data_IF_444053695243
#
_entry.id   IF_444053695243
#
_cell.length_a   1.000
_cell.length_b   1.000
_cell.length_c   1.000
_cell.angle_alpha   90.00
_cell.angle_beta   90.00
_cell.angle_gamma   90.00
#
_symmetry.space_group_name_H-M   'P 1'
#
loop_
_entity.id
_entity.type
_entity.pdbx_description
1 polymer ?
#
# COMPACT_ATOMS: atom_id res chain seq x y z
N UNK A 1 -5.16 41.20 -11.01
CA UNK A 1 -4.60 40.56 -9.78
C UNK A 1 -3.65 39.00 -10.63
N UNK A 2 -2.65 39.02 -10.18
CA UNK A 2 -2.06 37.45 -10.63
C UNK A 2 -2.27 36.33 -9.81
N UNK A 3 -2.88 35.51 -10.31
CA UNK A 3 -3.32 34.24 -9.78
C UNK A 3 -1.94 33.57 -9.27
N UNK A 4 -1.71 33.54 -7.90
CA UNK A 4 -0.63 32.65 -7.16
C UNK A 4 -0.70 31.07 -7.03
N UNK A 5 -1.92 30.82 -7.13
CA UNK A 5 -2.24 29.71 -6.94
C UNK A 5 -1.70 28.37 -8.03
N UNK A 6 -1.14 27.25 -7.42
CA UNK A 6 -0.18 26.42 -7.60
C UNK A 6 -0.81 25.71 -8.28
N UNK A 7 -0.89 25.46 -9.66
CA UNK A 7 -1.93 24.64 -10.69
C UNK A 7 -1.83 23.04 -10.37
N UNK A 8 -0.70 22.86 -9.70
CA UNK A 8 -0.71 20.76 -9.22
C UNK A 8 -1.52 21.35 -8.11
N UNK A 9 -1.95 22.13 -6.79
CA UNK A 9 -2.98 21.65 -6.24
C UNK A 9 -4.32 22.32 -6.33
N UNK A 10 -4.79 22.69 -7.35
CA UNK A 10 -5.93 22.86 -7.87
C UNK A 10 -6.49 21.49 -7.88
N UNK A 11 -8.14 21.11 -7.26
CA UNK A 11 -8.85 19.35 -7.03
C UNK A 11 -9.53 19.68 -8.24
N UNK A 12 -8.95 18.98 -9.43
CA UNK A 12 -9.28 18.23 -10.39
C UNK A 12 -10.57 17.52 -10.32
N UNK A 13 -10.92 16.55 -11.37
CA UNK A 13 -11.86 15.69 -11.36
C UNK A 13 -11.56 14.33 -10.40
N UNK A 14 -9.82 13.96 -10.87
CA UNK A 14 -9.58 12.94 -9.78
C UNK A 14 -8.48 14.02 -8.74
N UNK A 15 -9.14 14.00 -7.49
CA UNK A 15 -7.86 14.78 -6.45
C UNK A 15 -7.34 13.68 -5.83
N UNK A 16 -5.75 14.25 -5.72
CA UNK A 16 -4.77 12.99 -4.99
C UNK A 16 -5.24 13.08 -3.28
N UNK A 17 -5.30 12.04 -2.92
CA UNK A 17 -5.60 12.45 -1.54
C UNK A 17 -4.55 13.30 -0.56
N UNK A 18 -5.10 13.66 0.52
CA UNK A 18 -4.83 14.36 1.62
C UNK A 18 -3.22 13.67 2.24
N UNK A 19 -2.33 13.47 1.90
CA UNK A 19 -1.18 12.32 2.40
C UNK A 19 -1.26 12.96 3.66
N UNK A 20 -0.78 13.81 4.46
CA UNK A 20 -0.53 14.51 6.23
C UNK A 20 -1.96 13.74 6.92
N UNK A 21 -3.25 13.02 6.31
CA UNK A 21 -4.26 12.59 6.45
C UNK A 21 -4.13 11.35 7.18
N UNK A 22 -3.42 10.73 6.01
CA UNK A 22 -3.03 9.71 5.58
C UNK A 22 -2.59 8.70 6.74
N UNK A 23 -1.17 9.64 7.10
CA UNK A 23 -0.19 9.63 8.38
C UNK A 23 -0.46 9.80 9.12
N UNK A 24 -1.50 10.97 9.71
CA UNK A 24 -2.06 11.03 11.40
C UNK A 24 -2.76 9.80 11.80
N UNK A 25 -3.74 9.41 10.21
CA UNK A 25 -4.88 8.18 10.83
C UNK A 25 -3.61 7.39 11.32
N UNK A 26 -2.85 6.85 10.35
CA UNK A 26 -2.18 5.49 10.27
C UNK A 26 -1.31 5.40 12.27
N UNK A 27 -0.58 6.50 12.74
CA UNK A 27 0.11 7.17 13.48
C UNK A 27 -1.17 7.17 14.87
N UNK A 28 -2.54 7.63 14.48
CA UNK A 28 -3.38 7.65 15.61
C UNK A 28 -3.52 5.95 15.94
N UNK A 29 -4.22 5.41 14.79
CA UNK A 29 -4.95 3.78 14.81
C UNK A 29 -3.41 2.93 15.41
N UNK A 30 -2.30 2.96 15.44
CA UNK A 30 -1.23 2.23 15.85
C UNK A 30 -0.84 2.72 16.84
N UNK A 31 -1.31 4.17 17.77
CA UNK A 31 -0.93 4.92 19.16
C UNK A 31 0.58 4.87 19.00
N UNK A 32 1.29 5.35 17.52
CA UNK A 32 2.78 5.54 17.60
C UNK A 32 2.90 7.12 18.18
N UNK A 33 4.26 6.80 19.40
CA UNK A 33 4.39 8.16 20.11
C UNK A 33 5.29 9.12 18.60
N UNK A 34 4.34 10.26 18.83
CA UNK A 34 5.28 11.32 17.79
C UNK A 34 6.41 11.87 18.58
N UNK A 35 6.65 11.68 19.34
CA UNK A 35 7.85 12.49 19.64
C UNK A 35 9.27 11.53 19.35
N UNK A 36 9.13 10.06 19.86
CA UNK A 36 10.21 9.04 19.57
C UNK A 36 9.81 9.16 17.89
N UNK A 37 9.45 9.44 17.20
CA UNK A 37 8.96 9.06 15.65
C UNK A 37 9.90 10.40 14.89
N UNK A 38 9.52 11.20 15.64
CA UNK A 38 10.64 12.33 15.43
C UNK A 38 12.02 12.55 15.17
N UNK A 39 12.77 12.12 16.38
CA UNK A 39 13.80 11.31 16.92
C UNK A 39 14.06 10.09 15.72
N UNK A 40 13.52 9.19 15.52
CA UNK A 40 13.97 8.13 14.30
C UNK A 40 14.02 8.75 12.84
N UNK A 41 13.01 10.09 12.83
CA UNK A 41 13.40 10.72 11.53
C UNK A 41 14.54 11.87 11.15
N UNK A 42 14.95 12.15 12.52
CA UNK A 42 15.79 13.17 12.90
C UNK A 42 15.29 14.46 12.16
N UNK A 43 13.90 14.61 12.82
CA UNK A 43 13.17 15.97 12.76
C UNK A 43 12.60 16.75 13.69
N UNK A 44 12.50 18.24 13.82
CA UNK A 44 12.04 18.23 14.97
C UNK A 44 10.18 18.16 15.14
N UNK A 45 10.57 18.54 16.37
CA UNK A 45 8.65 18.22 16.85
C UNK A 45 7.80 19.13 15.63
N UNK A 46 8.43 20.66 15.69
CA UNK A 46 7.65 21.79 15.23
C UNK A 46 7.06 20.80 13.72
N UNK A 47 8.36 20.21 12.50
CA UNK A 47 8.49 19.47 12.08
C UNK A 47 7.15 18.83 11.63
N UNK A 48 7.25 17.91 12.69
CA UNK A 48 6.34 16.55 12.80
C UNK A 48 5.32 16.69 12.96
N UNK A 49 4.98 17.50 13.40
CA UNK A 49 3.44 18.50 14.18
C UNK A 49 2.54 18.89 13.17
N UNK A 50 3.28 19.76 11.84
CA UNK A 50 2.51 20.21 10.73
C UNK A 50 2.85 19.18 9.48
N UNK A 51 3.28 18.12 9.63
CA UNK A 51 3.04 17.01 8.47
C UNK A 51 1.50 17.12 8.45
N UNK A 52 0.42 16.83 9.46
CA UNK A 52 -1.01 16.60 8.95
C UNK A 52 -1.47 17.79 8.49
N UNK A 53 -0.83 18.61 8.54
CA UNK A 53 -1.53 19.84 8.00
C UNK A 53 -1.40 19.77 6.15
N UNK A 54 -0.28 18.62 5.72
CA UNK A 54 0.16 18.77 4.07
C UNK A 54 -0.34 17.83 3.27
N UNK A 55 -1.35 18.76 2.63
CA UNK A 55 -2.17 17.67 1.24
C UNK A 55 -1.07 17.26 0.52
N UNK A 56 0.23 18.02 0.14
CA UNK A 56 0.80 16.95 -0.70
C UNK A 56 2.11 17.47 0.55
N UNK A 57 3.11 16.27 0.30
CA UNK A 57 4.16 16.04 0.95
C UNK A 57 5.24 15.68 0.07
N UNK A 58 6.40 15.99 0.11
CA UNK A 58 7.41 15.61 -0.92
C UNK A 58 8.15 13.92 -0.77
N UNK A 59 8.47 13.39 -1.87
CA UNK A 59 8.34 11.97 -2.18
C UNK A 59 9.23 11.58 -0.76
N UNK A 60 10.36 12.37 -0.87
CA UNK A 60 11.28 11.61 0.15
C UNK A 60 10.74 11.65 1.64
N UNK A 61 9.90 12.04 2.26
CA UNK A 61 9.40 12.00 3.69
C UNK A 61 8.52 11.13 3.52
N UNK A 62 7.51 11.05 2.51
CA UNK A 62 6.69 9.86 2.54
C UNK A 62 7.43 8.61 2.26
N UNK A 63 8.83 8.56 1.88
CA UNK A 63 9.46 7.42 1.66
C UNK A 63 10.22 6.98 3.26
N UNK A 64 10.90 8.01 3.78
CA UNK A 64 11.25 8.03 5.52
C UNK A 64 10.19 7.83 6.27
N UNK A 65 9.16 8.28 6.14
CA UNK A 65 7.60 7.88 6.91
C UNK A 65 7.56 6.41 7.10
N UNK A 66 7.69 5.87 5.93
CA UNK A 66 7.31 4.55 5.12
C UNK A 66 8.55 3.66 5.92
N UNK A 67 9.31 3.84 5.78
CA UNK A 67 10.34 3.00 6.59
C UNK A 67 10.22 2.75 8.08
N UNK A 68 10.24 4.41 8.76
CA UNK A 68 9.65 4.49 10.02
C UNK A 68 8.90 4.11 10.72
N UNK A 69 8.23 3.97 9.82
CA UNK A 69 6.47 3.15 10.63
C UNK A 69 6.24 2.07 10.23
N UNK A 70 7.30 1.38 9.56
CA UNK A 70 7.14 0.26 8.64
C UNK A 70 5.78 0.19 7.75
N UNK A 71 5.62 1.05 7.30
CA UNK A 71 4.31 0.65 6.37
C UNK A 71 4.20 1.46 5.05
N UNK A 72 3.81 1.29 3.72
CA UNK A 72 3.90 1.45 2.44
C UNK A 72 2.88 2.76 2.11
N UNK A 73 3.26 4.16 2.48
CA UNK A 73 2.27 4.81 2.55
C UNK A 73 2.29 5.23 0.90
N UNK A 74 3.42 5.04 0.02
CA UNK A 74 2.82 5.02 -1.42
C UNK A 74 2.02 4.09 -1.68
N UNK A 75 2.01 2.88 -1.63
CA UNK A 75 1.49 1.41 -1.66
C UNK A 75 -0.27 2.09 -1.61
N UNK A 76 0.07 2.54 -0.28
CA UNK A 76 -1.29 3.29 0.23
C UNK A 76 -2.13 4.04 -0.59
N UNK A 77 -0.90 4.92 -1.22
CA UNK A 77 -1.97 6.29 -2.46
C UNK A 77 -1.88 5.83 -4.05
N UNK A 78 -1.70 5.14 -3.83
CA UNK A 78 -1.45 4.37 -5.35
C UNK A 78 -2.85 3.27 -5.39
N UNK A 79 -2.62 2.82 -4.51
CA UNK A 79 -4.08 2.08 -4.29
C UNK A 79 -5.82 3.26 -4.58
N UNK A 80 -5.13 4.07 -4.36
CA UNK A 80 -6.40 5.31 -4.62
C UNK A 80 -6.64 6.04 -5.96
N UNK A 81 -5.64 5.51 -6.72
CA UNK A 81 -5.22 6.04 -8.17
C UNK A 81 -6.21 5.53 -8.84
N UNK A 82 -7.33 5.66 -9.62
CA UNK A 82 -7.64 5.57 -10.99
C UNK A 82 -7.20 4.93 -12.28
N UNK A 83 -6.04 4.31 -11.84
CA UNK A 83 -5.14 3.82 -12.60
C UNK A 83 -5.19 2.50 -12.39
N UNK A 84 -5.35 1.39 -13.05
CA UNK A 84 -5.16 0.06 -12.92
C UNK A 84 -3.28 -0.36 -13.58
N UNK A 85 -2.89 -1.14 -11.93
CA UNK A 85 -1.48 -1.11 -11.99
C UNK A 85 -1.33 -2.69 -11.25
N UNK A 86 -0.45 -3.51 -12.00
CA UNK A 86 -0.13 -5.09 -11.47
C UNK A 86 1.24 -4.71 -10.70
N UNK A 87 1.52 -5.63 -9.76
CA UNK A 87 2.99 -5.29 -9.54
C UNK A 87 3.91 -6.60 -10.46
N UNK A 88 4.85 -6.77 -10.37
CA UNK A 88 5.49 -8.17 -11.12
C UNK A 88 5.57 -9.24 -10.01
N UNK A 89 5.43 -9.08 -8.54
CA UNK A 89 5.09 -9.80 -7.52
C UNK A 89 3.79 -10.48 -7.74
N UNK A 90 2.68 -9.43 -8.21
CA UNK A 90 1.42 -9.81 -7.96
C UNK A 90 0.94 -10.80 -9.23
N UNK A 91 1.55 -10.28 -10.42
CA UNK A 91 1.35 -11.17 -11.36
C UNK A 91 2.45 -12.49 -11.08
N UNK A 92 3.47 -12.96 -10.80
CA UNK A 92 4.00 -13.80 -10.49
C UNK A 92 3.23 -14.81 -9.62
N UNK A 93 2.85 -13.82 -8.44
CA UNK A 93 1.81 -14.84 -7.48
C UNK A 93 0.22 -15.22 -8.04
N UNK A 94 0.06 -14.53 -9.33
CA UNK A 94 -1.00 -15.11 -9.79
C UNK A 94 -0.72 -16.62 -10.84
N UNK A 95 0.49 -16.18 -11.14
CA UNK A 95 0.99 -17.20 -11.72
C UNK A 95 1.18 -18.23 -11.45
N UNK A 96 1.66 -18.56 -10.40
CA UNK A 96 1.84 -19.39 -9.23
C UNK A 96 0.39 -20.23 -8.82
N UNK A 97 -0.13 -19.22 -8.64
CA UNK A 97 -1.84 -19.94 -7.81
C UNK A 97 -2.07 -20.53 -9.05
N UNK A 98 -2.21 -20.20 -10.53
CA UNK A 98 -2.74 -21.12 -11.41
C UNK A 98 -2.20 -22.34 -11.77
N UNK A 99 -0.93 -22.57 -11.43
CA UNK A 99 0.01 -23.69 -11.59
C UNK A 99 -0.19 -24.56 -10.85
N UNK A 100 -0.25 -23.92 -9.57
CA UNK A 100 -0.74 -24.62 -8.28
C UNK A 100 -2.14 -25.34 -8.22
N UNK A 101 -3.22 -24.23 -9.08
CA UNK A 101 -4.97 -24.99 -9.43
C UNK A 101 -4.62 -26.36 -10.04
N UNK A 102 -3.71 -26.09 -10.98
CA UNK A 102 -3.50 -27.30 -12.12
C UNK A 102 -2.94 -28.51 -11.54
N UNK A 103 -2.01 -28.03 -10.74
CA UNK A 103 -1.77 -28.95 -10.02
C UNK A 103 -2.68 -30.15 -8.74
N UNK A 104 -3.63 -29.33 -8.25
CA UNK A 104 -4.43 -30.05 -7.34
C UNK A 104 -5.66 -30.61 -8.62
N UNK A 105 -5.73 -30.04 -9.56
CA UNK A 105 -6.94 -30.72 -10.29
C UNK A 105 -6.22 -31.68 -10.75
N UNK A 106 -4.94 -32.08 -10.94
CA UNK A 106 -3.94 -33.84 -11.78
C UNK A 106 -4.34 -34.52 -10.65
N UNK A 107 -4.04 -34.36 -9.14
CA UNK A 107 -3.87 -34.78 -8.29
C UNK A 107 -5.64 -35.56 -7.54
N UNK A 108 -6.48 -34.42 -8.11
CA UNK A 108 -7.56 -34.57 -7.44
C UNK A 108 -8.38 -35.87 -8.22
N UNK A 109 -7.72 -35.87 -9.73
CA UNK A 109 -8.25 -37.20 -10.55
C UNK A 109 -7.51 -37.91 -10.43
N UNK A 110 -6.11 -37.73 -10.34
CA UNK A 110 -5.69 -39.39 -9.73
C UNK A 110 -6.04 -39.71 -8.80
N UNK A 111 -6.21 -39.44 -7.59
CA UNK A 111 -6.97 -39.79 -6.06
C UNK A 111 -8.37 -40.29 -6.84
N UNK A 112 -9.13 -40.05 -7.22
CA UNK A 112 -10.59 -40.39 -8.29
C UNK A 112 -10.18 -41.83 -8.45
N UNK A 113 -9.41 -41.96 -9.32
CA UNK A 113 -8.94 -43.25 -9.96
C UNK A 113 -8.70 -44.30 -9.15
N UNK A 114 -7.51 -44.05 -7.97
CA UNK A 114 -7.55 -44.85 -7.54
C UNK A 114 -8.24 -45.28 -6.33
N UNK A 115 -9.05 -44.73 -5.98
CA UNK A 115 -10.49 -45.15 -5.35
C UNK A 115 -11.09 -45.58 -5.71
N UNK A 116 -11.48 -45.44 -7.01
CA UNK A 116 -12.12 -46.56 -8.12
C UNK A 116 -11.71 -47.37 -8.04
N UNK A 117 -10.00 -47.92 -8.35
CA UNK A 117 -9.46 -49.26 -8.28
C UNK A 117 -9.87 -50.07 -6.80
N UNK A 118 -9.21 -49.50 -6.04
CA UNK A 118 -9.46 -49.77 -4.78
C UNK A 118 -10.65 -50.79 -3.90
N UNK A 119 -11.54 -49.39 -4.42
CA UNK A 119 -12.85 -49.42 -3.99
C UNK A 119 -13.76 -51.03 -4.71
N UNK A 120 -13.35 -51.15 -5.91
CA UNK A 120 -13.84 -52.65 -6.91
C UNK A 120 -12.72 -53.57 -6.55
N UNK A 121 -12.46 -53.79 -5.47
CA UNK A 121 -11.98 -55.01 -5.04
C UNK A 121 -12.71 -55.18 -3.73
#
# INVERSE_FOLDING_TARGET
>A
MINRTKKYKEDKTNPYPHVGQLFIKHVKENNINRAALSRKMAVSKGVMNNYHKRKSMQMGIIWNLSIALNHNFVAQIAEQMPVDFETKKETALKNEIVALKDQIEKLEIELEVYKRITNSK
#
